data_IF_113383205448
#
_entry.id   IF_113383205448
#
_cell.length_a   1.000
_cell.length_b   1.000
_cell.length_c   1.000
_cell.angle_alpha   90.00
_cell.angle_beta   90.00
_cell.angle_gamma   90.00
#
_symmetry.space_group_name_H-M   'P 1'
#
loop_
_entity.id
_entity.type
_entity.pdbx_description
1 polymer ?
#
# COMPACT_ATOMS: atom_id res chain seq x y z
N UNK A 1 1.99 21.18 25.52
CA UNK A 1 3.04 21.40 24.95
C UNK A 1 2.84 21.88 23.05
N UNK A 2 2.66 23.17 22.96
CA UNK A 2 2.40 23.33 21.29
C UNK A 2 3.42 22.87 20.67
N UNK A 3 3.50 22.32 19.51
CA UNK A 3 4.29 22.12 18.26
C UNK A 3 4.52 23.20 17.46
N UNK A 4 5.34 23.76 16.67
CA UNK A 4 5.40 25.26 16.38
C UNK A 4 6.55 24.40 15.01
N UNK A 5 6.81 25.78 13.97
CA UNK A 5 7.67 25.32 12.74
C UNK A 5 9.14 24.70 13.45
N UNK A 6 9.34 24.17 14.40
CA UNK A 6 10.68 23.43 14.88
C UNK A 6 10.42 22.12 14.66
N UNK A 7 8.88 21.60 14.51
CA UNK A 7 9.25 20.24 14.61
C UNK A 7 9.77 19.06 13.89
N UNK A 8 10.03 18.35 14.53
CA UNK A 8 11.33 16.96 14.59
C UNK A 8 10.43 16.16 14.46
N UNK A 9 9.62 15.52 13.44
CA UNK A 9 8.93 13.92 13.58
C UNK A 9 10.15 12.89 13.81
N UNK A 10 11.21 13.28 13.32
CA UNK A 10 12.06 12.12 13.61
C UNK A 10 12.48 11.90 14.83
N UNK A 11 12.43 13.02 15.80
CA UNK A 11 12.42 13.05 17.76
C UNK A 11 11.00 12.89 18.54
N UNK A 12 9.92 13.06 17.53
CA UNK A 12 9.18 12.97 18.25
C UNK A 12 8.54 11.68 18.82
N UNK A 13 7.82 11.53 19.55
CA UNK A 13 7.63 10.37 20.43
C UNK A 13 6.24 10.18 20.46
N UNK A 14 5.66 9.19 19.61
CA UNK A 14 4.57 8.83 19.42
C UNK A 14 4.21 8.19 20.33
N UNK A 15 2.79 7.82 21.14
CA UNK A 15 2.09 6.64 21.40
C UNK A 15 0.77 5.89 21.25
N UNK A 16 0.89 4.64 21.63
CA UNK A 16 -0.50 3.73 21.41
C UNK A 16 -0.09 3.82 19.63
N UNK A 17 -1.05 3.54 19.23
CA UNK A 17 -1.57 3.44 17.42
C UNK A 17 -0.61 4.49 16.76
N UNK A 18 -0.19 5.43 17.20
CA UNK A 18 0.42 6.62 15.82
C UNK A 18 1.96 6.09 16.27
N UNK A 19 2.15 5.31 16.85
CA UNK A 19 3.77 5.10 17.20
C UNK A 19 4.16 4.11 15.58
N UNK A 20 3.43 3.12 15.38
CA UNK A 20 3.40 2.27 14.23
C UNK A 20 3.12 3.08 12.86
N UNK A 21 2.09 3.95 12.85
CA UNK A 21 2.02 5.35 11.71
C UNK A 21 3.25 6.18 11.57
N UNK A 22 3.73 6.93 12.89
CA UNK A 22 5.57 7.46 12.47
C UNK A 22 6.63 6.39 11.96
N UNK A 23 6.77 5.33 12.84
CA UNK A 23 7.42 4.55 12.50
C UNK A 23 7.41 4.14 10.87
N UNK A 24 6.54 3.78 10.47
CA UNK A 24 6.53 3.79 8.41
C UNK A 24 6.94 5.03 8.25
N UNK A 25 6.28 6.19 8.58
CA UNK A 25 6.93 7.67 7.87
C UNK A 25 7.96 7.71 8.34
N UNK A 26 9.22 7.75 9.22
CA UNK A 26 10.04 7.48 9.20
C UNK A 26 10.70 6.64 8.31
N UNK A 27 10.55 5.31 8.01
CA UNK A 27 11.09 4.39 7.14
C UNK A 27 10.84 4.50 5.58
N UNK A 28 9.77 5.24 5.32
CA UNK A 28 9.80 5.91 4.04
C UNK A 28 10.50 6.90 3.66
N UNK A 29 11.21 7.55 4.91
CA UNK A 29 11.58 9.20 4.34
C UNK A 29 11.10 10.20 4.10
N UNK A 30 9.79 10.19 4.91
CA UNK A 30 8.41 11.14 4.34
C UNK A 30 8.28 12.18 5.54
N UNK A 31 9.26 12.41 6.72
CA UNK A 31 8.99 12.95 7.51
C UNK A 31 9.13 14.52 7.25
N UNK A 32 9.97 14.61 6.49
CA UNK A 32 10.16 16.45 6.21
C UNK A 32 8.79 16.93 5.12
N UNK A 33 8.47 16.05 4.30
CA UNK A 33 7.11 15.96 3.62
C UNK A 33 5.98 16.19 4.66
N UNK A 34 5.60 15.28 5.81
CA UNK A 34 4.80 15.54 6.27
C UNK A 34 5.07 17.21 6.98
N UNK A 35 6.29 17.44 7.77
CA UNK A 35 6.30 18.48 8.35
C UNK A 35 5.74 19.75 7.28
N UNK A 36 6.40 20.20 6.58
CA UNK A 36 5.78 20.88 5.30
C UNK A 36 4.18 20.61 5.30
N UNK A 37 3.55 20.09 5.30
CA UNK A 37 1.71 19.92 5.28
C UNK A 37 1.21 20.11 5.94
N UNK A 38 1.66 19.70 7.77
CA UNK A 38 1.45 20.04 8.74
C UNK A 38 1.56 21.94 9.21
N UNK A 39 2.64 22.07 8.40
CA UNK A 39 2.95 23.88 9.03
C UNK A 39 1.75 24.67 7.89
N UNK A 40 1.66 23.86 6.45
CA UNK A 40 0.33 24.68 5.97
C UNK A 40 -0.98 24.40 6.37
N UNK A 41 -1.41 23.29 6.99
CA UNK A 41 -2.57 23.22 7.71
C UNK A 41 -3.00 23.68 8.93
N UNK A 42 -1.67 23.75 9.40
CA UNK A 42 -1.67 24.18 11.17
C UNK A 42 -0.45 25.25 11.28
N UNK A 43 -0.89 26.56 10.57
CA UNK A 43 0.23 27.62 10.66
C UNK A 43 0.42 28.49 12.19
N UNK A 44 -0.65 28.40 13.00
CA UNK A 44 -0.84 28.33 14.60
C UNK A 44 0.24 27.31 15.32
N UNK A 45 0.67 26.22 14.91
CA UNK A 45 1.08 24.55 15.71
C UNK A 45 -0.26 24.05 16.17
N UNK A 46 0.20 23.53 16.36
CA UNK A 46 -0.42 22.00 17.29
C UNK A 46 0.27 21.76 18.32
N UNK A 47 -0.73 20.91 19.22
CA UNK A 47 -0.05 19.92 20.53
C UNK A 47 0.13 18.68 20.04
N UNK A 48 1.16 17.86 21.11
CA UNK A 48 1.61 17.07 20.76
C UNK A 48 0.17 16.08 20.68
N UNK A 49 -0.62 15.84 21.57
CA UNK A 49 -1.68 15.12 21.53
C UNK A 49 -2.54 15.33 20.17
N UNK A 50 -2.57 16.54 19.62
CA UNK A 50 -3.36 17.11 18.15
C UNK A 50 -2.65 15.88 17.45
N UNK A 51 -1.45 16.05 17.36
CA UNK A 51 -0.38 15.36 16.40
C UNK A 51 -0.28 13.89 16.56
N UNK A 52 -0.74 13.66 17.79
CA UNK A 52 -0.45 12.14 17.94
C UNK A 52 -2.27 11.19 17.57
N UNK A 53 -2.85 12.19 17.79
CA UNK A 53 -4.22 11.60 17.46
C UNK A 53 -4.12 11.55 15.65
N UNK A 54 -4.00 12.95 15.05
CA UNK A 54 -3.77 13.13 14.10
C UNK A 54 -3.04 11.50 13.30
N UNK A 55 -2.43 10.70 13.51
CA UNK A 55 -0.99 10.29 13.45
C UNK A 55 -2.04 8.58 13.85
N UNK A 56 -2.84 8.27 15.00
CA UNK A 56 -3.81 7.54 15.08
C UNK A 56 -4.89 7.06 14.48
N UNK A 57 -6.02 8.29 14.35
CA UNK A 57 -7.00 8.06 13.91
C UNK A 57 -7.20 8.55 12.45
N UNK A 58 -6.74 9.31 12.11
CA UNK A 58 -6.33 9.92 10.66
C UNK A 58 -5.23 9.48 9.90
N UNK A 59 -4.74 8.22 10.55
CA UNK A 59 -3.52 7.32 9.54
C UNK A 59 -3.53 7.42 8.18
N UNK A 60 -4.43 6.86 7.63
CA UNK A 60 -5.11 6.67 6.02
C UNK A 60 -4.83 8.44 5.36
N UNK A 61 -5.20 9.69 5.85
CA UNK A 61 -5.13 10.49 4.97
C UNK A 61 -3.53 10.97 5.29
N UNK A 62 -3.26 11.07 6.55
CA UNK A 62 -1.72 11.23 6.45
C UNK A 62 -1.27 10.66 5.36
N UNK A 63 -1.38 8.98 5.21
CA UNK A 63 -0.41 8.14 4.21
C UNK A 63 -0.70 8.31 2.94
N UNK A 64 -2.27 8.86 2.57
CA UNK A 64 -2.84 9.40 1.30
C UNK A 64 -1.84 10.98 1.05
N UNK A 65 -2.08 12.22 1.63
CA UNK A 65 -1.06 13.01 1.54
C UNK A 65 0.72 12.47 0.82
N UNK A 66 1.39 12.13 1.85
CA UNK A 66 2.53 11.33 1.52
C UNK A 66 2.65 10.58 0.38
N UNK A 67 1.92 9.57 -0.34
CA UNK A 67 1.84 8.97 -0.98
C UNK A 67 2.35 7.68 -0.88
N UNK A 68 2.03 7.75 0.23
CA UNK A 68 2.38 6.07 1.25
C UNK A 68 1.10 4.99 0.84
N UNK A 69 0.90 3.77 0.98
CA UNK A 69 0.33 2.87 0.63
C UNK A 69 -0.05 2.51 1.98
N UNK A 70 -1.51 2.25 2.71
CA UNK A 70 -1.62 1.64 3.66
C UNK A 70 -1.64 0.34 3.58
N UNK A 71 -1.48 -0.47 5.03
CA UNK A 71 -1.74 -1.68 4.71
C UNK A 71 -2.77 -2.56 4.23
N UNK A 72 -4.36 -1.81 4.83
CA UNK A 72 -5.38 -1.96 4.08
C UNK A 72 -5.37 -1.70 2.39
N UNK A 73 -4.78 -0.52 1.56
CA UNK A 73 -4.82 -0.40 0.64
C UNK A 73 -3.98 -1.86 -0.06
N UNK A 74 -2.75 -1.89 0.39
CA UNK A 74 -2.03 -2.94 -0.24
C UNK A 74 -2.82 -4.58 -0.26
N UNK A 75 -3.61 -4.78 1.23
CA UNK A 75 -4.20 -6.04 1.37
C UNK A 75 -5.51 -5.65 0.38
N UNK A 76 -5.96 -5.24 -0.07
CA UNK A 76 -7.09 -4.34 -1.11
C UNK A 76 -6.52 -4.54 -2.38
N UNK A 77 -5.08 -4.28 -2.83
CA UNK A 77 -4.57 -4.25 -4.08
C UNK A 77 -4.22 -6.00 -4.15
N UNK A 78 -3.76 -6.63 -3.47
CA UNK A 78 -3.43 -8.31 -3.29
C UNK A 78 -4.98 -9.21 -3.78
N UNK A 79 -5.91 -8.45 -2.96
CA UNK A 79 -7.35 -9.17 -3.11
C UNK A 79 -8.01 -8.90 -4.82
N UNK A 80 -7.89 -7.74 -5.43
CA UNK A 80 -8.09 -7.34 -6.13
C UNK A 80 -7.63 -8.48 -7.08
N UNK A 81 -5.98 -8.16 -7.51
CA UNK A 81 -5.10 -8.81 -7.86
C UNK A 81 -5.21 -10.57 -8.00
N UNK A 82 -5.55 -10.87 -7.47
CA UNK A 82 -6.14 -12.84 -6.96
C UNK A 82 -7.14 -12.81 -7.78
N UNK A 83 -8.34 -11.92 -7.14
CA UNK A 83 -9.60 -12.24 -8.24
C UNK A 83 -9.29 -11.75 -9.92
N UNK A 84 -8.49 -10.86 -10.33
CA UNK A 84 -8.17 -10.99 -11.61
C UNK A 84 -7.45 -12.42 -12.23
N UNK A 85 -6.63 -12.79 -11.16
CA UNK A 85 -5.79 -14.11 -11.34
C UNK A 85 -6.57 -15.24 -11.35
N UNK A 86 -7.57 -15.43 -10.78
CA UNK A 86 -8.72 -16.54 -10.59
C UNK A 86 -9.49 -16.24 -12.09
N UNK A 87 -9.75 -15.13 -12.26
CA UNK A 87 -10.69 -14.64 -13.63
C UNK A 87 -9.94 -15.28 -14.89
N UNK A 88 -8.96 -14.94 -15.16
CA UNK A 88 -7.80 -15.38 -15.75
C UNK A 88 -7.77 -17.29 -16.09
N UNK A 89 -7.98 -17.41 -14.90
CA UNK A 89 -7.60 -19.04 -15.10
C UNK A 89 -8.80 -19.37 -15.44
N UNK A 90 -10.00 -18.82 -14.81
CA UNK A 90 -11.31 -18.97 -15.01
C UNK A 90 -11.48 -19.50 -16.65
N UNK A 91 -10.81 -17.86 -17.42
CA UNK A 91 -10.89 -17.95 -18.45
C UNK A 91 -10.31 -18.71 -19.52
N UNK A 92 -9.23 -19.22 -19.13
CA UNK A 92 -8.30 -20.14 -19.53
C UNK A 92 -8.55 -21.59 -19.50
N UNK A 93 -9.14 -22.34 -18.58
CA UNK A 93 -10.42 -23.17 -18.16
C UNK A 93 -11.37 -23.44 -19.15
N UNK A 94 -12.51 -22.46 -19.71
CA UNK A 94 -13.08 -22.40 -20.05
C UNK A 94 -12.66 -22.67 -21.97
N UNK A 95 -11.31 -21.86 -21.89
CA UNK A 95 -11.00 -22.27 -23.96
C UNK A 95 -10.41 -23.54 -23.65
N UNK A 96 -9.79 -24.03 -22.91
CA UNK A 96 -9.50 -25.35 -22.90
C UNK A 96 -10.58 -26.17 -23.17
N UNK A 97 -10.84 -26.53 -24.45
CA UNK A 97 -12.25 -27.48 -24.42
C UNK A 97 -11.28 -28.74 -24.62
N UNK A 98 -12.52 -30.38 -24.26
CA UNK A 98 -11.93 -31.54 -24.56
C UNK A 98 -11.44 -31.91 -25.76
N UNK A 99 -12.14 -31.05 -26.98
CA UNK A 99 -11.88 -31.38 -28.09
C UNK A 99 -10.48 -30.99 -28.97
N UNK A 100 -10.11 -30.15 -28.64
CA UNK A 100 -8.47 -29.30 -28.70
C UNK A 100 -7.65 -30.72 -29.22
N UNK A 101 -6.63 -30.07 -30.12
CA UNK A 101 -5.38 -31.10 -29.81
C UNK A 101 -4.58 -30.42 -29.03
N UNK A 102 -3.46 -31.34 -28.73
CA UNK A 102 -2.58 -30.83 -27.62
C UNK A 102 -1.63 -29.44 -28.15
N UNK A 103 -1.68 -29.23 -29.49
CA UNK A 103 -0.63 -28.59 -30.13
C UNK A 103 -1.61 -26.95 -29.72
N UNK A 104 -3.31 -27.01 -30.18
CA UNK A 104 -4.28 -25.89 -29.85
C UNK A 104 -4.17 -25.71 -28.25
N UNK A 105 -3.68 -26.81 -27.69
CA UNK A 105 -4.20 -26.95 -26.21
C UNK A 105 -2.66 -25.80 -25.71
N UNK A 106 -1.60 -25.96 -26.29
CA UNK A 106 -0.05 -25.55 -26.01
C UNK A 106 -0.72 -23.82 -26.43
N UNK A 107 -0.58 -23.65 -27.59
CA UNK A 107 -0.97 -22.37 -28.09
C UNK A 107 -1.90 -21.15 -27.14
N UNK A 108 -2.74 -22.13 -26.21
CA UNK A 108 -3.68 -21.07 -25.68
C UNK A 108 -3.07 -21.27 -24.45
N UNK A 109 -2.57 -21.86 -23.87
CA UNK A 109 -1.85 -21.92 -22.54
C UNK A 109 -0.85 -20.81 -22.54
N UNK A 110 0.41 -21.16 -23.80
CA UNK A 110 1.13 -19.60 -24.09
C UNK A 110 0.45 -18.59 -24.68
N UNK A 111 -0.71 -18.34 -25.00
CA UNK A 111 -1.11 -17.04 -25.30
C UNK A 111 -1.58 -15.91 -23.27
N UNK A 112 -1.68 -16.84 -22.88
CA UNK A 112 -2.38 -16.66 -21.52
C UNK A 112 -1.06 -16.57 -20.21
N UNK A 113 -0.03 -17.47 -20.50
CA UNK A 113 0.89 -17.35 -19.77
C UNK A 113 1.65 -16.01 -18.74
N UNK A 114 2.00 -15.19 -19.84
CA UNK A 114 2.74 -13.86 -19.91
C UNK A 114 1.74 -12.82 -19.10
N UNK A 115 0.50 -12.75 -18.98
CA UNK A 115 -0.56 -12.34 -18.43
C UNK A 115 -0.86 -13.03 -17.03
N UNK A 116 -1.01 -14.26 -16.66
CA UNK A 116 -0.43 -14.96 -15.13
C UNK A 116 0.62 -14.72 -15.00
N UNK A 117 1.56 -14.98 -15.67
CA UNK A 117 3.13 -14.66 -14.77
C UNK A 117 2.97 -13.15 -14.23
N UNK A 118 2.42 -12.05 -14.78
CA UNK A 118 2.52 -10.65 -14.43
C UNK A 118 1.76 -10.51 -13.40
N UNK A 119 0.31 -10.88 -13.13
CA UNK A 119 0.20 -10.98 -11.93
C UNK A 119 0.09 -11.48 -10.93
N UNK A 120 0.96 -12.57 -11.05
CA UNK A 120 1.60 -13.27 -10.09
C UNK A 120 2.62 -12.72 -9.67
N UNK A 121 3.12 -12.21 -10.33
CA UNK A 121 4.52 -11.21 -9.45
C UNK A 121 4.09 -10.28 -8.82
N UNK A 122 3.39 -9.42 -9.62
CA UNK A 122 2.10 -8.16 -9.04
C UNK A 122 1.80 -8.81 -7.70
N UNK A 123 1.49 -9.62 -7.30
CA UNK A 123 0.78 -10.26 -6.22
C UNK A 123 1.71 -10.73 -5.19
N UNK A 124 2.90 -11.23 -5.81
CA UNK A 124 4.27 -11.44 -4.76
C UNK A 124 4.76 -10.33 -3.99
N UNK A 125 5.10 -8.82 -5.39
CA UNK A 125 5.79 -7.83 -5.22
C UNK A 125 4.73 -7.14 -4.06
N UNK A 126 3.47 -7.25 -3.79
CA UNK A 126 2.30 -6.74 -3.11
C UNK A 126 2.59 -7.30 -1.51
N UNK A 127 2.77 -8.31 -1.77
CA UNK A 127 3.01 -9.35 -0.29
C UNK A 127 4.03 -9.21 -0.08
N UNK A 128 5.41 -9.21 -0.55
CA UNK A 128 6.47 -8.81 0.18
C UNK A 128 6.29 -7.59 0.78
N UNK A 129 5.75 -6.14 -0.05
CA UNK A 129 5.92 -4.94 0.58
C UNK A 129 4.94 -4.60 1.60
N UNK A 130 4.17 -5.90 1.91
CA UNK A 130 2.76 -5.69 3.00
C UNK A 130 4.20 -6.33 4.29
N UNK A 131 4.81 -7.12 4.06
CA UNK A 131 6.08 -7.73 5.16
C UNK A 131 7.13 -6.69 5.76
N UNK A 132 7.27 -5.74 5.06
CA UNK A 132 8.13 -4.71 5.00
C UNK A 132 7.51 -3.19 6.19
N UNK A 133 5.93 -3.65 6.03
CA UNK A 133 5.24 -2.88 6.87
C UNK A 133 5.20 -2.78 8.19
#
# INVERSE_FOLDING_TARGET
MTITYELDLNSFQAWSGAKDTLERIQREGKCAELENILEELYPDGMTETELNDLLWFDSESVYEWLGIRSETQIENEIEEAEAELEEKLSDLEFDLDDDLTEEERKDIIESYQPEIDEIKERIADLKEELKEI
#
